data_IF_987378389042
#
_entry.id   IF_987378389042
#
_cell.length_a   1.000
_cell.length_b   1.000
_cell.length_c   1.000
_cell.angle_alpha   90.00
_cell.angle_beta   90.00
_cell.angle_gamma   90.00
#
_symmetry.space_group_name_H-M   'P 1'
#
loop_
_entity.id
_entity.type
_entity.pdbx_description
1 polymer ?
#
# COMPACT_ATOMS: atom_id res chain seq x y z
N UNK A 1 44.43 0.74 -14.10
CA UNK A 1 43.29 0.81 -13.19
C UNK A 1 42.65 1.81 -13.54
N UNK A 2 41.10 1.06 -14.04
CA UNK A 2 40.00 1.70 -14.15
C UNK A 2 38.98 2.41 -13.07
N UNK A 3 39.28 3.61 -12.61
CA UNK A 3 38.25 4.58 -12.00
C UNK A 3 37.37 4.07 -11.89
N UNK A 4 36.56 3.25 -10.98
CA UNK A 4 35.29 3.28 -10.36
C UNK A 4 34.56 4.80 -10.27
N UNK A 5 34.19 5.10 -11.27
CA UNK A 5 33.17 6.29 -10.36
C UNK A 5 32.34 5.93 -9.84
N UNK A 6 32.45 6.21 -8.11
CA UNK A 6 31.51 5.50 -7.20
C UNK A 6 30.20 6.27 -7.61
N UNK A 7 29.13 5.48 -8.61
CA UNK A 7 28.02 6.10 -8.59
C UNK A 7 27.37 6.27 -7.53
N UNK A 8 26.91 7.35 -6.58
CA UNK A 8 25.95 7.39 -5.03
C UNK A 8 24.98 6.44 -5.39
N UNK A 9 24.64 5.46 -4.15
CA UNK A 9 24.10 4.55 -3.73
C UNK A 9 22.12 5.16 -4.21
N UNK A 10 22.02 4.40 -5.50
CA UNK A 10 20.75 4.90 -5.94
C UNK A 10 19.72 5.59 -5.01
N UNK A 11 19.15 5.13 -3.50
CA UNK A 11 18.59 5.19 -2.53
C UNK A 11 19.60 5.03 -1.34
N UNK A 12 18.76 6.34 -0.71
CA UNK A 12 19.65 6.89 0.75
C UNK A 12 19.03 6.04 1.42
N UNK A 13 19.39 5.31 2.43
CA UNK A 13 18.47 4.32 3.66
C UNK A 13 17.68 5.62 4.83
N UNK A 14 18.43 6.54 4.79
CA UNK A 14 17.81 7.84 5.75
C UNK A 14 17.08 8.33 5.31
N UNK A 15 15.88 8.36 4.23
CA UNK A 15 15.25 8.76 3.17
C UNK A 15 15.30 9.05 1.74
N UNK A 16 14.82 9.21 1.19
CA UNK A 16 15.03 10.05 -0.40
C UNK A 16 13.62 11.23 -0.67
N UNK A 17 14.20 12.31 -0.79
CA UNK A 17 13.42 13.47 -1.09
C UNK A 17 13.61 13.35 -2.55
N UNK A 18 12.85 14.61 -3.09
CA UNK A 18 12.70 14.79 -4.55
C UNK A 18 13.11 16.51 -4.41
N UNK A 19 13.50 17.53 -5.05
CA UNK A 19 13.83 18.63 -5.07
C UNK A 19 13.22 19.26 -6.40
N UNK A 20 12.05 19.91 -6.75
CA UNK A 20 11.84 20.45 -7.50
C UNK A 20 12.45 21.80 -7.60
N UNK A 21 12.97 22.32 -8.47
CA UNK A 21 13.73 24.03 -8.20
C UNK A 21 13.22 24.73 -9.21
N UNK A 22 13.14 25.32 -9.07
CA UNK A 22 12.73 26.93 -10.02
C UNK A 22 13.88 28.04 -9.61
N UNK A 23 14.95 28.35 -10.64
CA UNK A 23 15.75 29.14 -10.34
C UNK A 23 15.70 30.55 -11.61
N UNK A 24 15.19 30.34 -12.55
CA UNK A 24 14.87 31.62 -13.01
C UNK A 24 13.74 32.58 -12.80
N UNK A 25 13.89 33.71 -13.24
CA UNK A 25 12.53 35.04 -13.15
C UNK A 25 11.56 34.72 -13.76
N UNK A 26 12.04 34.26 -14.65
CA UNK A 26 11.32 34.23 -16.46
C UNK A 26 9.90 32.78 -16.24
N UNK A 27 10.49 31.81 -15.44
CA UNK A 27 9.95 30.38 -14.92
C UNK A 27 8.59 30.72 -14.57
N UNK A 28 8.43 32.35 -13.53
CA UNK A 28 6.82 32.57 -12.89
C UNK A 28 6.58 32.94 -13.79
N UNK A 29 7.05 33.13 -15.39
CA UNK A 29 5.51 33.31 -15.66
C UNK A 29 5.01 32.42 -17.30
N UNK A 30 5.49 31.56 -16.89
CA UNK A 30 5.04 29.92 -17.07
C UNK A 30 4.29 29.30 -16.18
N UNK A 31 2.98 29.67 -15.19
CA UNK A 31 2.28 29.18 -14.23
C UNK A 31 2.35 27.43 -14.52
N UNK A 32 1.94 27.08 -15.61
CA UNK A 32 1.46 25.61 -16.09
C UNK A 32 2.58 24.64 -15.55
N UNK A 33 3.98 25.36 -15.57
CA UNK A 33 5.32 24.67 -15.88
C UNK A 33 6.03 24.32 -14.58
N UNK A 34 5.55 25.09 -13.45
CA UNK A 34 5.68 25.64 -12.12
C UNK A 34 5.25 24.32 -11.14
N UNK A 35 5.86 24.25 -10.20
CA UNK A 35 5.58 23.04 -9.09
C UNK A 35 4.30 23.52 -8.46
N UNK A 36 3.35 22.34 -8.45
CA UNK A 36 2.06 22.80 -7.41
C UNK A 36 1.88 23.82 -6.81
N UNK A 37 2.69 23.62 -5.81
CA UNK A 37 3.15 24.28 -4.54
C UNK A 37 3.06 25.84 -5.42
N UNK A 38 4.12 26.15 -5.68
CA UNK A 38 3.97 27.64 -5.97
C UNK A 38 2.87 28.10 -6.84
N UNK A 39 2.50 26.97 -7.90
CA UNK A 39 0.99 27.73 -8.60
C UNK A 39 0.09 28.06 -7.61
N UNK A 40 0.00 27.05 -6.23
CA UNK A 40 -0.70 27.63 -5.36
C UNK A 40 -0.97 28.72 -4.49
N UNK A 41 0.83 29.20 -4.35
CA UNK A 41 1.12 30.24 -3.46
C UNK A 41 0.38 31.66 -4.51
N UNK A 42 0.91 31.18 -5.78
CA UNK A 42 0.56 32.57 -6.49
C UNK A 42 -0.66 33.00 -7.00
N UNK A 43 -1.22 31.92 -6.91
CA UNK A 43 -3.25 31.91 -6.93
C UNK A 43 -3.64 32.56 -5.88
N UNK A 44 -3.34 31.94 -4.85
CA UNK A 44 -3.84 32.57 -3.68
C UNK A 44 -3.37 33.86 -2.62
N UNK A 45 -1.67 34.07 -3.24
CA UNK A 45 -0.87 35.35 -2.98
C UNK A 45 -0.42 36.00 -4.42
N UNK A 46 -1.30 36.64 -5.17
CA UNK A 46 -0.32 36.78 -6.44
C UNK A 46 0.43 38.16 -5.97
N UNK A 47 0.48 39.06 -4.57
CA UNK A 47 1.46 39.46 -4.90
C UNK A 47 2.90 39.50 -3.87
N UNK A 48 2.84 38.09 -3.78
CA UNK A 48 4.19 37.46 -3.27
C UNK A 48 5.15 36.87 -5.07
N UNK A 49 4.52 36.94 -6.03
CA UNK A 49 5.17 36.53 -6.79
C UNK A 49 6.55 37.72 -7.53
N UNK A 50 6.36 38.93 -7.07
CA UNK A 50 7.65 40.18 -6.71
C UNK A 50 8.49 39.66 -6.23
N UNK A 51 7.92 39.67 -5.46
CA UNK A 51 9.29 39.02 -4.39
C UNK A 51 9.96 37.82 -4.09
N UNK A 52 9.55 36.67 -4.88
CA UNK A 52 9.96 35.87 -5.39
C UNK A 52 10.75 35.82 -6.42
N UNK A 53 10.33 36.37 -7.47
CA UNK A 53 11.44 37.16 -8.21
C UNK A 53 12.38 38.05 -8.36
N UNK A 54 12.31 38.44 -7.23
CA UNK A 54 13.56 39.15 -6.57
C UNK A 54 14.66 38.19 -5.88
N UNK A 55 14.08 37.30 -5.38
CA UNK A 55 14.84 36.43 -4.60
C UNK A 55 15.48 35.16 -5.67
N UNK A 56 14.90 35.00 -7.28
CA UNK A 56 15.46 34.81 -8.48
C UNK A 56 16.37 35.66 -8.87
N UNK A 57 16.04 36.51 -9.19
CA UNK A 57 17.05 37.43 -9.91
C UNK A 57 18.42 37.98 -8.75
N UNK A 58 18.62 37.57 -7.61
CA UNK A 58 19.47 37.44 -6.38
C UNK A 58 20.36 36.33 -6.92
N UNK A 59 20.66 35.54 -7.76
CA UNK A 59 21.40 34.04 -8.02
C UNK A 59 20.88 32.70 -6.56
N UNK A 60 19.73 33.24 -6.06
CA UNK A 60 18.85 31.99 -5.40
C UNK A 60 18.01 31.26 -6.35
N UNK A 61 17.54 29.65 -5.38
CA UNK A 61 16.32 29.50 -6.15
C UNK A 61 15.52 28.74 -5.26
N UNK A 62 14.63 28.62 -5.29
CA UNK A 62 13.32 28.05 -4.80
C UNK A 62 12.98 26.66 -4.96
N UNK A 63 13.40 25.93 -3.96
CA UNK A 63 13.46 24.23 -4.02
C UNK A 63 12.06 23.94 -3.08
N UNK A 64 11.29 22.65 -3.86
CA UNK A 64 10.39 22.04 -3.50
C UNK A 64 10.87 20.74 -2.97
N UNK A 65 10.61 20.63 -1.87
CA UNK A 65 11.54 19.60 -1.16
C UNK A 65 10.52 18.63 -1.03
N UNK A 66 10.00 17.56 -1.49
CA UNK A 66 8.61 16.74 -1.13
C UNK A 66 9.53 15.40 -0.97
N UNK A 67 9.07 14.29 0.57
CA UNK A 67 9.56 13.43 0.80
C UNK A 67 8.69 12.13 0.24
N UNK A 68 10.03 11.49 -0.61
CA UNK A 68 9.63 10.04 -1.47
C UNK A 68 9.16 8.36 -0.64
N UNK A 69 9.51 8.63 0.57
CA UNK A 69 9.30 8.29 1.31
C UNK A 69 9.22 8.17 2.72
N UNK A 70 8.16 7.76 3.34
CA UNK A 70 7.52 8.13 5.28
C UNK A 70 9.07 7.75 6.03
N UNK A 71 9.39 8.74 6.81
CA UNK A 71 10.34 8.39 7.81
C UNK A 71 9.70 7.01 8.55
N UNK A 72 11.01 6.33 8.99
CA UNK A 72 10.53 4.99 9.70
C UNK A 72 10.10 5.36 11.08
N UNK A 73 10.42 6.36 11.51
CA UNK A 73 10.17 6.46 12.82
C UNK A 73 8.57 7.18 13.16
N UNK A 74 8.28 7.40 11.85
CA UNK A 74 6.51 8.00 11.43
C UNK A 74 5.87 6.96 11.39
N UNK A 75 6.50 5.89 10.66
CA UNK A 75 5.85 4.47 10.34
C UNK A 75 5.91 3.76 11.65
N UNK A 76 6.62 3.48 12.33
CA UNK A 76 6.85 2.80 14.02
C UNK A 76 5.81 3.68 14.35
N UNK A 77 5.28 4.91 14.95
CA UNK A 77 4.82 5.59 15.54
C UNK A 77 3.17 5.17 15.66
N UNK A 78 3.15 5.12 14.05
CA UNK A 78 1.35 4.96 13.63
C UNK A 78 1.35 3.28 13.37
N UNK A 79 2.51 2.15 13.63
CA UNK A 79 2.10 1.39 13.88
C UNK A 79 1.72 1.00 15.00
N UNK A 80 2.37 1.39 16.17
CA UNK A 80 1.96 1.14 17.48
C UNK A 80 0.96 1.82 17.70
N UNK A 81 0.15 3.00 17.45
CA UNK A 81 -0.99 3.40 17.74
C UNK A 81 -2.36 2.46 17.18
N UNK A 82 -1.51 1.79 15.79
CA UNK A 82 -2.49 0.82 15.32
C UNK A 82 -2.93 -0.01 15.69
N UNK A 83 -1.57 -0.88 16.07
CA UNK A 83 -1.62 -2.67 16.73
C UNK A 83 -1.98 -2.23 18.03
N UNK A 84 -1.89 -1.21 18.92
CA UNK A 84 -2.01 -1.23 20.62
C UNK A 84 -3.79 -0.58 20.81
N UNK A 85 -4.24 0.61 20.39
CA UNK A 85 -5.52 1.17 20.47
C UNK A 85 -6.65 0.87 19.59
N UNK A 86 -5.98 1.33 18.06
CA UNK A 86 -6.35 1.38 17.14
C UNK A 86 -7.26 0.03 16.09
N UNK A 87 -7.00 -1.11 16.51
CA UNK A 87 -7.57 -1.98 16.14
C UNK A 87 -7.15 -2.50 14.29
N UNK A 88 -5.68 -2.06 13.98
CA UNK A 88 -5.42 -1.88 13.11
C UNK A 88 -6.27 -1.09 11.57
N UNK A 89 -6.83 0.02 12.00
CA UNK A 89 -7.58 1.23 11.50
C UNK A 89 -6.49 2.32 11.68
N UNK A 90 -5.94 2.84 10.41
CA UNK A 90 -5.74 3.98 10.52
C UNK A 90 -6.17 4.87 9.81
N UNK A 91 -7.55 4.53 8.87
CA UNK A 91 -8.05 5.87 8.21
C UNK A 91 -8.98 6.93 8.80
N UNK A 92 -9.29 5.81 10.34
CA UNK A 92 -10.63 6.25 11.25
C UNK A 92 -9.87 7.98 12.14
N UNK A 93 -8.41 7.70 12.21
CA UNK A 93 -7.76 8.98 13.16
C UNK A 93 -6.78 9.48 12.46
N UNK A 94 -6.06 8.72 11.63
CA UNK A 94 -4.49 9.75 11.26
C UNK A 94 -4.76 10.43 10.27
N UNK A 95 -5.95 10.78 9.73
CA UNK A 95 -6.24 12.06 9.31
C UNK A 95 -6.57 13.01 9.42
N UNK A 96 -7.22 13.02 10.68
CA UNK A 96 -8.02 13.81 11.97
C UNK A 96 -7.01 14.16 12.66
N UNK A 97 -5.68 13.52 12.90
CA UNK A 97 -4.80 13.88 13.68
C UNK A 97 -3.83 14.93 12.77
N UNK A 98 -3.49 14.51 11.51
CA UNK A 98 -2.72 15.40 10.90
C UNK A 98 -3.18 16.14 10.39
N UNK A 99 -4.43 16.41 9.93
CA UNK A 99 -5.18 17.52 9.62
C UNK A 99 -5.88 18.91 10.89
N UNK A 100 -6.56 18.66 11.58
CA UNK A 100 -7.09 18.94 12.92
C UNK A 100 -6.23 18.75 14.28
N UNK A 101 -5.24 17.99 14.20
CA UNK A 101 -4.52 17.43 15.18
C UNK A 101 -5.55 17.28 16.66
N UNK A 102 -6.50 16.72 15.90
CA UNK A 102 -7.35 15.69 17.01
C UNK A 102 -7.20 14.45 17.53
N UNK A 103 -6.36 14.46 18.24
CA UNK A 103 -5.97 13.34 18.43
C UNK A 103 -6.51 11.77 18.83
N UNK A 104 -6.19 10.44 18.72
CA UNK A 104 -7.00 9.32 18.94
C UNK A 104 -7.15 9.68 20.74
N UNK A 105 -8.16 8.74 20.29
CA UNK A 105 -9.08 8.33 22.20
C UNK A 105 -8.28 7.01 22.60
N UNK A 106 -7.68 7.13 23.30
CA UNK A 106 -6.97 5.92 24.34
C UNK A 106 -8.12 5.47 25.09
N UNK A 107 -7.70 4.60 25.72
CA UNK A 107 -8.56 3.67 27.24
C UNK A 107 -7.34 3.36 27.91
N UNK A 108 -7.57 3.14 28.94
CA UNK A 108 -6.66 2.85 30.00
C UNK A 108 -5.79 1.50 30.05
N UNK A 109 -6.76 0.28 29.07
CA UNK A 109 -6.68 -0.70 28.66
C UNK A 109 -5.21 -0.78 27.31
N UNK A 110 -5.34 -0.03 26.38
CA UNK A 110 -4.29 0.18 25.93
C UNK A 110 -2.79 0.64 25.78
N UNK A 111 -3.10 2.03 27.08
CA UNK A 111 -1.70 2.38 27.85
C UNK A 111 -0.94 1.44 28.08
N UNK A 112 -1.85 0.70 29.22
CA UNK A 112 -1.04 -1.03 30.05
C UNK A 112 -0.88 -1.76 28.86
N UNK A 113 -1.03 -2.03 28.20
CA UNK A 113 -0.74 -2.52 26.88
C UNK A 113 0.44 -2.35 26.04
N UNK A 114 0.52 -1.29 25.62
CA UNK A 114 1.49 -0.41 25.44
C UNK A 114 2.75 -0.60 26.01
N UNK A 115 2.54 0.31 26.92
CA UNK A 115 3.56 -0.16 28.29
C UNK A 115 4.29 -1.05 28.63
N UNK A 116 3.44 -2.21 28.82
CA UNK A 116 3.87 -3.89 29.08
C UNK A 116 4.57 -4.39 28.15
N UNK A 117 4.82 -3.71 26.45
CA UNK A 117 5.78 -3.99 25.78
C UNK A 117 7.06 -2.56 25.64
N UNK A 118 6.65 -1.63 26.50
CA UNK A 118 7.98 -0.52 26.50
C UNK A 118 7.52 0.43 25.25
N UNK A 119 6.35 0.43 24.64
CA UNK A 119 5.79 1.61 24.35
C UNK A 119 4.82 2.96 24.61
N UNK A 120 5.06 3.73 23.93
CA UNK A 120 4.13 5.08 24.57
C UNK A 120 3.31 5.38 23.45
N UNK A 121 2.28 5.45 23.78
CA UNK A 121 0.89 5.97 22.76
C UNK A 121 0.92 7.19 22.39
N UNK A 122 1.32 8.17 23.43
CA UNK A 122 1.41 9.78 23.82
C UNK A 122 2.97 10.06 22.97
N UNK A 123 3.61 9.28 23.09
CA UNK A 123 5.22 9.45 22.59
C UNK A 123 4.79 9.60 20.83
N UNK A 124 3.86 8.53 20.91
CA UNK A 124 4.05 8.35 19.09
C UNK A 124 3.37 9.12 18.77
N UNK A 125 2.01 9.74 18.87
CA UNK A 125 1.25 10.77 18.48
C UNK A 125 2.02 12.48 18.35
N UNK A 126 3.33 12.66 19.73
CA UNK A 126 3.86 13.62 19.62
C UNK A 126 4.92 13.18 18.30
N UNK A 127 5.38 12.11 17.72
CA UNK A 127 6.37 12.04 17.05
C UNK A 127 5.73 12.64 15.58
N UNK A 128 4.54 11.81 15.56
CA UNK A 128 3.75 12.09 14.58
C UNK A 128 3.39 13.93 13.98
N UNK A 129 3.14 14.23 15.36
CA UNK A 129 2.39 15.75 15.36
C UNK A 129 3.80 16.63 14.58
N UNK A 130 5.13 15.95 15.05
CA UNK A 130 6.27 17.37 15.42
C UNK A 130 6.41 16.68 13.97
N UNK A 131 6.93 15.52 12.93
CA UNK A 131 7.33 15.32 12.00
C UNK A 131 6.44 15.68 11.03
N UNK A 132 5.16 15.61 10.79
CA UNK A 132 4.35 15.35 9.67
C UNK A 132 4.64 16.61 8.81
N UNK A 133 5.15 17.74 8.82
CA UNK A 133 5.53 18.94 8.02
C UNK A 133 6.19 18.80 7.11
N UNK A 134 7.32 18.00 7.68
CA UNK A 134 8.88 17.27 6.95
C UNK A 134 8.53 16.66 5.70
N UNK A 135 7.19 16.44 5.37
CA UNK A 135 6.96 15.51 3.76
C UNK A 135 6.59 16.35 2.75
N UNK A 136 6.51 17.79 2.67
CA UNK A 136 6.43 18.94 1.81
C UNK A 136 6.78 20.18 2.39
N UNK A 137 8.04 20.66 2.25
CA UNK A 137 8.02 22.14 2.61
C UNK A 137 8.83 23.05 1.25
N UNK A 138 9.03 24.06 1.47
CA UNK A 138 9.89 24.52 0.73
C UNK A 138 11.29 25.53 1.53
N UNK A 139 12.44 25.29 0.35
CA UNK A 139 13.40 25.62 0.62
C UNK A 139 14.29 26.72 -0.43
N UNK A 140 15.45 26.96 0.55
CA UNK A 140 16.18 27.98 -0.47
C UNK A 140 17.31 27.68 -0.80
N UNK A 141 17.74 27.66 -2.31
CA UNK A 141 18.88 27.07 -2.60
C UNK A 141 19.90 28.28 -2.86
N UNK A 142 20.72 28.59 -2.66
CA UNK A 142 22.08 29.33 -3.01
C UNK A 142 22.88 29.04 -4.16
N UNK A 143 22.31 29.46 -4.66
CA UNK A 143 23.30 29.04 -6.66
C UNK A 143 24.82 29.37 -6.52
N UNK A 144 25.08 30.71 -6.14
CA UNK A 144 25.89 31.32 -6.17
C UNK A 144 26.48 31.59 -4.88
N UNK A 145 26.15 31.18 -3.87
CA UNK A 145 27.06 30.92 -2.44
C UNK A 145 27.03 32.25 -1.82
N UNK A 146 26.23 33.37 -2.32
CA UNK A 146 26.07 34.83 -1.72
C UNK A 146 25.43 34.88 -0.18
N UNK A 147 24.64 33.83 0.42
CA UNK A 147 24.25 33.35 1.99
C UNK A 147 22.67 33.78 1.58
N UNK A 148 22.29 33.30 2.75
CA UNK A 148 20.82 33.37 3.01
C UNK A 148 20.07 34.17 3.94
N UNK A 149 19.56 35.74 3.98
CA UNK A 149 19.38 36.43 5.13
C UNK A 149 17.95 35.55 5.76
N UNK A 150 18.37 36.38 6.86
CA UNK A 150 17.15 35.96 8.07
C UNK A 150 15.84 36.20 7.40
N UNK A 151 15.58 37.61 6.82
CA UNK A 151 14.16 38.17 6.20
C UNK A 151 13.91 37.25 5.03
N UNK A 152 14.64 36.29 3.88
CA UNK A 152 14.46 35.30 3.39
C UNK A 152 13.85 34.16 4.31
N UNK A 153 14.25 33.56 4.96
CA UNK A 153 14.71 32.15 5.68
C UNK A 153 12.99 32.69 6.16
N UNK A 154 12.71 33.61 6.54
CA UNK A 154 10.94 34.14 7.51
C UNK A 154 10.22 34.30 6.38
N UNK A 155 10.30 34.71 5.02
CA UNK A 155 10.08 34.65 4.08
C UNK A 155 9.79 33.52 3.15
N UNK A 156 10.50 32.06 3.36
CA UNK A 156 10.38 30.78 2.91
C UNK A 156 9.99 30.16 4.28
N UNK A 157 9.87 30.48 5.77
CA UNK A 157 8.93 29.87 6.84
C UNK A 157 7.13 30.33 6.28
N UNK A 158 7.41 31.22 6.05
CA UNK A 158 5.73 31.88 5.65
C UNK A 158 4.98 31.04 4.23
N UNK A 159 5.96 30.90 3.23
CA UNK A 159 5.50 30.39 1.84
C UNK A 159 5.41 28.96 2.09
N UNK A 160 6.04 28.28 2.99
CA UNK A 160 6.19 27.04 4.02
C UNK A 160 4.24 26.85 4.72
N UNK A 161 4.06 27.79 5.17
CA UNK A 161 2.82 27.94 6.19
C UNK A 161 1.86 28.02 5.13
N UNK A 162 1.85 28.59 3.79
CA UNK A 162 1.02 28.75 3.00
C UNK A 162 0.40 27.48 2.20
N UNK A 163 1.46 26.26 1.84
CA UNK A 163 1.11 25.20 1.63
C UNK A 163 1.36 24.04 2.81
N UNK A 164 0.71 24.51 3.83
CA UNK A 164 0.47 23.64 4.63
C UNK A 164 -0.57 22.70 4.51
N UNK A 165 -1.71 23.08 3.72
CA UNK A 165 -2.89 22.34 3.42
C UNK A 165 -2.32 20.96 2.67
N UNK A 166 -1.70 21.24 1.47
CA UNK A 166 -0.97 20.32 0.61
C UNK A 166 -0.05 19.54 1.04
N UNK A 167 0.75 19.93 2.01
CA UNK A 167 1.42 18.94 2.55
C UNK A 167 1.21 18.07 3.58
N UNK A 168 -0.15 18.85 4.69
CA UNK A 168 -0.75 17.29 5.08
C UNK A 168 -1.45 16.57 4.28
N UNK A 169 -1.64 16.93 3.57
CA UNK A 169 -2.80 15.85 2.32
C UNK A 169 -1.73 15.05 1.61
N UNK A 170 -0.77 15.33 1.19
CA UNK A 170 0.43 14.52 0.68
C UNK A 170 0.74 13.52 1.62
N UNK A 171 0.99 14.25 3.10
CA UNK A 171 1.49 13.05 4.16
C UNK A 171 0.52 12.15 4.95
N UNK A 172 -0.62 12.67 4.73
CA UNK A 172 -1.85 11.67 5.17
C UNK A 172 -1.65 9.90 3.68
N UNK A 173 -1.60 10.53 2.42
CA UNK A 173 -1.67 10.12 1.60
C UNK A 173 -0.48 9.20 1.78
N UNK A 174 0.96 9.51 1.81
CA UNK A 174 2.40 9.05 1.97
C UNK A 174 2.39 7.86 2.60
N UNK A 175 1.70 8.19 4.13
CA UNK A 175 2.27 7.27 5.55
C UNK A 175 0.63 6.15 4.88
N UNK A 176 -0.01 6.58 4.62
CA UNK A 176 -1.01 5.35 4.14
C UNK A 176 -0.56 4.55 2.92
N UNK A 177 0.17 4.76 1.99
CA UNK A 177 0.81 4.29 0.86
C UNK A 177 1.84 3.36 1.35
N UNK A 178 3.40 3.91 2.17
CA UNK A 178 4.12 3.35 2.53
C UNK A 178 3.81 2.81 3.95
N UNK A 179 2.87 2.75 4.59
CA UNK A 179 2.57 1.77 5.34
C UNK A 179 1.76 0.27 5.00
N UNK A 180 1.02 0.55 3.41
CA UNK A 180 0.52 -0.21 2.75
C UNK A 180 1.89 -1.17 2.41
N UNK A 181 3.02 -0.44 1.63
CA UNK A 181 3.95 -1.10 1.20
C UNK A 181 5.02 -2.70 1.79
N UNK A 182 4.80 -1.89 2.82
CA UNK A 182 5.86 -2.81 3.80
C UNK A 182 5.00 -3.95 4.02
N UNK A 183 3.85 -4.08 3.42
CA UNK A 183 2.98 -5.12 4.29
C UNK A 183 3.07 -6.16 2.67
N UNK A 184 3.87 -5.24 1.82
CA UNK A 184 3.41 -6.00 0.20
C UNK A 184 5.02 -6.84 -0.06
N UNK A 185 5.74 -7.14 0.97
CA UNK A 185 7.50 -7.40 -0.28
C UNK A 185 6.69 -9.37 -0.55
N UNK A 186 5.69 -10.15 -0.07
CA UNK A 186 5.35 -11.05 -0.67
C UNK A 186 5.00 -11.48 -1.96
N UNK A 187 4.45 -10.52 -2.39
CA UNK A 187 3.95 -10.32 -3.89
C UNK A 187 4.85 -10.83 -5.08
N UNK A 188 6.17 -9.94 -4.78
CA UNK A 188 7.48 -9.92 -5.36
C UNK A 188 8.26 -11.57 -5.36
N UNK A 189 7.78 -12.46 -4.26
CA UNK A 189 8.58 -13.91 -4.03
C UNK A 189 7.43 -14.46 -4.83
N UNK A 190 6.06 -14.28 -5.55
CA UNK A 190 5.42 -15.28 -5.64
C UNK A 190 5.64 -14.81 -7.63
N UNK A 191 6.15 -14.00 -7.92
CA UNK A 191 6.55 -13.57 -9.17
C UNK A 191 7.57 -14.75 -9.51
N UNK A 192 8.56 -14.75 -8.64
CA UNK A 192 10.00 -15.93 -9.20
C UNK A 192 9.15 -17.04 -8.89
N UNK A 193 8.46 -18.02 -7.59
CA UNK A 193 8.18 -18.44 -7.68
C UNK A 193 7.37 -19.48 -8.70
N UNK A 194 6.53 -18.83 -9.47
CA UNK A 194 5.94 -19.09 -11.25
C UNK A 194 7.18 -19.92 -11.88
N UNK A 195 8.07 -19.16 -11.88
CA UNK A 195 9.35 -19.81 -12.66
C UNK A 195 9.42 -21.54 -11.99
N UNK A 196 9.42 -22.11 -11.03
CA UNK A 196 9.47 -22.86 -10.34
C UNK A 196 8.31 -23.77 -10.68
N UNK A 197 6.57 -23.47 -10.36
CA UNK A 197 5.94 -23.83 -10.62
C UNK A 197 5.18 -24.07 -11.69
N UNK A 198 5.72 -23.19 -12.51
CA UNK A 198 5.16 -23.78 -14.25
C UNK A 198 5.39 -25.22 -14.48
N UNK A 199 6.76 -25.35 -14.84
CA UNK A 199 7.92 -26.43 -14.72
C UNK A 199 7.12 -27.75 -14.35
N UNK A 200 7.43 -27.55 -13.36
CA UNK A 200 6.95 -28.54 -11.62
C UNK A 200 5.60 -29.20 -12.09
N UNK A 201 4.64 -27.76 -12.29
CA UNK A 201 3.29 -28.49 -12.63
C UNK A 201 2.95 -29.06 -14.23
N UNK A 202 3.80 -29.05 -15.21
CA UNK A 202 4.10 -29.32 -16.42
C UNK A 202 4.59 -30.76 -16.36
N UNK A 203 5.54 -30.92 -15.71
CA UNK A 203 5.93 -32.35 -15.81
C UNK A 203 5.07 -33.24 -15.08
N UNK A 204 4.57 -32.84 -13.74
CA UNK A 204 3.47 -33.78 -13.21
C UNK A 204 2.19 -33.50 -13.94
N UNK A 205 2.11 -32.76 -14.40
CA UNK A 205 0.28 -33.36 -15.54
C UNK A 205 0.84 -34.18 -16.61
N UNK A 206 2.17 -34.34 -17.54
CA UNK A 206 2.75 -35.25 -18.11
C UNK A 206 2.84 -36.67 -17.82
N UNK A 207 3.09 -37.02 -16.01
CA UNK A 207 3.45 -38.08 -15.54
C UNK A 207 2.20 -38.73 -15.19
N UNK A 208 0.94 -38.04 -14.44
CA UNK A 208 -0.29 -38.45 -14.41
C UNK A 208 -1.70 -36.61 -14.45
N UNK A 209 -2.31 -36.95 -15.13
CA UNK A 209 -3.62 -35.94 -15.65
C UNK A 209 -3.87 -35.35 -14.47
N UNK A 210 -4.09 -34.07 -13.99
CA UNK A 210 -4.56 -33.23 -13.13
C UNK A 210 -3.70 -33.28 -11.88
N UNK A 211 -2.66 -34.02 -11.33
CA UNK A 211 -1.69 -33.76 -10.53
C UNK A 211 -1.04 -32.33 -10.91
N UNK A 212 -1.16 -31.79 -12.02
CA UNK A 212 -0.30 -30.96 -12.20
C UNK A 212 -1.43 -29.48 -11.79
N UNK A 213 -2.62 -30.16 -11.83
CA UNK A 213 -3.97 -28.97 -11.83
C UNK A 213 -3.74 -29.02 -10.24
N UNK A 214 -3.70 -29.99 -9.24
CA UNK A 214 -4.48 -29.95 -7.92
C UNK A 214 -2.73 -29.33 -7.60
N UNK A 215 -1.12 -29.74 -7.90
CA UNK A 215 0.09 -28.56 -7.56
C UNK A 215 -0.09 -27.25 -7.82
N UNK A 216 -0.23 -26.73 -9.50
CA UNK A 216 -0.82 -25.48 -9.82
C UNK A 216 -1.52 -24.32 -8.63
N UNK A 217 -3.17 -25.23 -8.85
CA UNK A 217 -4.21 -24.53 -7.76
C UNK A 217 -3.71 -24.43 -6.49
N UNK A 218 -2.66 -25.36 -5.97
CA UNK A 218 -2.44 -25.08 -4.33
C UNK A 218 -1.18 -24.59 -4.24
N UNK A 219 -0.31 -24.75 -5.13
CA UNK A 219 1.27 -24.18 -4.75
C UNK A 219 1.26 -22.68 -4.17
N UNK A 220 1.06 -22.33 -4.89
CA UNK A 220 0.54 -20.18 -4.71
C UNK A 220 0.25 -20.08 -3.57
N UNK A 221 -1.39 -20.46 -3.73
CA UNK A 221 -2.21 -20.47 -2.21
C UNK A 221 -1.44 -20.62 -1.13
N UNK A 222 -0.93 -21.84 -0.89
CA UNK A 222 0.11 -22.62 0.63
C UNK A 222 1.37 -21.68 0.43
N UNK A 223 1.63 -21.13 -0.59
CA UNK A 223 3.07 -20.41 -0.26
C UNK A 223 2.57 -18.64 0.22
N UNK A 224 1.82 -18.04 -0.47
CA UNK A 224 1.26 -17.11 -0.19
C UNK A 224 0.29 -16.97 1.57
N UNK A 225 -0.11 -18.40 2.23
CA UNK A 225 -0.56 -18.19 3.14
C UNK A 225 0.66 -18.78 4.41
N UNK A 226 1.42 -19.45 3.92
CA UNK A 226 2.98 -19.84 4.52
C UNK A 226 3.82 -18.30 5.11
N UNK A 227 3.66 -18.02 3.99
CA UNK A 227 4.34 -16.42 4.50
C UNK A 227 3.59 -15.61 5.49
N UNK A 228 2.18 -15.37 5.16
CA UNK A 228 1.31 -14.53 6.08
C UNK A 228 1.00 -15.38 7.77
N UNK A 229 1.76 -16.50 7.72
CA UNK A 229 1.51 -17.25 8.88
C UNK A 229 3.07 -16.86 9.73
N UNK A 230 4.17 -16.92 8.94
CA UNK A 230 5.27 -16.36 9.12
C UNK A 230 5.72 -15.24 9.69
N UNK A 231 5.09 -14.54 8.67
CA UNK A 231 4.78 -12.93 9.42
C UNK A 231 4.36 -12.45 10.73
N UNK A 232 3.04 -13.50 10.70
CA UNK A 232 2.23 -13.03 11.95
C UNK A 232 3.09 -13.70 13.06
N UNK A 233 3.78 -15.21 12.92
CA UNK A 233 4.83 -15.74 13.83
C UNK A 233 5.79 -14.59 14.05
N UNK A 234 6.49 -14.08 13.11
CA UNK A 234 7.33 -12.72 13.47
C UNK A 234 6.98 -11.82 13.97
N UNK A 235 5.59 -11.25 13.81
CA UNK A 235 4.53 -10.11 15.06
C UNK A 235 4.48 -10.78 16.12
N UNK A 236 4.84 -11.86 16.93
CA UNK A 236 4.29 -12.30 18.37
C UNK A 236 2.82 -13.25 18.10
N UNK A 237 2.41 -13.81 17.36
CA UNK A 237 1.09 -14.67 17.35
C UNK A 237 1.98 -16.09 17.95
N UNK A 238 0.71 -16.58 18.34
CA UNK A 238 1.12 -17.72 19.24
C UNK A 238 0.40 -18.85 18.88
N UNK A 239 1.48 -20.10 18.64
CA UNK A 239 1.40 -21.47 17.70
C UNK A 239 -0.41 -21.56 18.07
N UNK A 240 -0.99 -21.32 19.24
CA UNK A 240 -2.54 -21.49 19.23
C UNK A 240 -3.37 -20.55 18.68
N UNK A 241 -3.20 -19.42 18.77
CA UNK A 241 -3.95 -18.31 17.77
C UNK A 241 -3.68 -19.06 16.07
N UNK A 242 -2.42 -19.28 15.63
CA UNK A 242 -2.05 -19.76 14.21
C UNK A 242 -3.05 -21.12 14.13
N UNK A 243 -2.83 -22.09 15.59
CA UNK A 243 -3.86 -23.27 14.94
C UNK A 243 -4.96 -22.85 14.80
N UNK A 244 -5.69 -22.21 15.13
CA UNK A 244 -7.17 -21.53 14.79
C UNK A 244 -7.69 -21.20 13.86
N UNK A 245 -6.54 -20.64 13.21
CA UNK A 245 -6.64 -20.54 11.67
C UNK A 245 -6.43 -21.49 10.84
N UNK A 246 -5.46 -22.44 10.87
CA UNK A 246 -4.96 -23.57 10.23
C UNK A 246 -6.68 -24.48 10.05
N UNK A 247 -7.20 -24.78 11.24
CA UNK A 247 -8.45 -25.17 10.89
C UNK A 247 -9.44 -25.21 9.94
N UNK A 248 -9.48 -23.68 10.02
CA UNK A 248 -10.43 -23.33 9.02
C UNK A 248 -10.12 -23.35 7.40
N UNK A 249 -8.48 -23.35 7.18
CA UNK A 249 -7.78 -23.53 5.94
C UNK A 249 -8.40 -25.18 5.81
N UNK A 250 -8.26 -26.00 6.16
CA UNK A 250 -7.62 -27.57 6.08
C UNK A 250 -9.31 -27.88 5.34
N UNK A 251 -10.40 -28.00 5.19
CA UNK A 251 -11.57 -28.08 5.10
C UNK A 251 -11.60 -27.32 3.39
N UNK A 252 -11.42 -25.94 3.12
CA UNK A 252 -11.10 -25.30 2.30
C UNK A 252 -10.07 -26.17 1.19
N UNK A 253 -8.86 -26.09 1.79
CA UNK A 253 -7.76 -26.77 0.74
C UNK A 253 -8.32 -28.20 0.15
N UNK A 254 -8.78 -28.99 1.35
CA UNK A 254 -10.00 -30.03 0.50
C UNK A 254 -10.61 -29.95 -0.18
N UNK A 255 -11.54 -28.49 -0.45
CA UNK A 255 -12.23 -28.86 -1.41
C UNK A 255 -11.61 -28.20 -2.54
N UNK A 256 -10.45 -27.30 -2.57
CA UNK A 256 -9.85 -26.56 -3.65
C UNK A 256 -9.04 -28.05 -4.15
N UNK A 257 -8.69 -29.23 -3.74
CA UNK A 257 -8.08 -30.07 -4.16
C UNK A 257 -8.81 -31.26 -4.93
N UNK A 258 -9.81 -31.00 -4.17
CA UNK A 258 -11.02 -31.65 -5.51
C UNK A 258 -11.70 -31.40 -6.18
N UNK A 259 -11.77 -30.27 -5.97
CA UNK A 259 -12.66 -29.55 -7.04
C UNK A 259 -11.18 -29.34 -8.57
N UNK A 260 -9.85 -29.00 -8.35
CA UNK A 260 -8.80 -29.23 -9.06
C UNK A 260 -8.88 -30.47 -9.78
N UNK A 261 -8.70 -31.58 -8.81
CA UNK A 261 -8.97 -32.71 -9.42
C UNK A 261 -9.92 -33.36 -10.05
N UNK A 262 -11.06 -33.12 -9.66
CA UNK A 262 -12.63 -32.68 -10.45
C UNK A 262 -12.54 -32.24 -11.95
N UNK A 263 -11.51 -31.31 -12.30
CA UNK A 263 -11.35 -30.57 -13.87
C UNK A 263 -11.44 -31.73 -14.85
N UNK A 264 -10.58 -33.02 -14.75
CA UNK A 264 -10.27 -34.01 -15.73
C UNK A 264 -11.58 -34.56 -16.47
N UNK A 265 -12.27 -34.97 -14.99
CA UNK A 265 -14.00 -35.51 -15.72
C UNK A 265 -14.41 -34.15 -16.16
N UNK A 266 -14.43 -33.24 -15.94
CA UNK A 266 -15.29 -32.12 -16.94
C UNK A 266 -14.85 -31.51 -18.16
N UNK A 267 -13.65 -32.26 -18.67
CA UNK A 267 -12.61 -32.15 -19.45
C UNK A 267 -12.92 -33.17 -20.29
N UNK A 268 -13.11 -34.99 -19.89
CA UNK A 268 -13.52 -35.49 -20.73
C UNK A 268 -15.16 -35.64 -20.77
N UNK A 269 -16.00 -35.19 -20.78
CA UNK A 269 -17.36 -35.00 -20.69
C UNK A 269 -17.94 -33.76 -21.52
N UNK A 270 -16.44 -32.99 -22.13
CA UNK A 270 -16.51 -32.09 -22.86
C UNK A 270 -17.08 -30.49 -22.55
N UNK A 271 -17.14 -30.64 -20.88
CA UNK A 271 -17.60 -29.47 -20.10
C UNK A 271 -16.51 -28.19 -19.69
N UNK A 272 -16.24 -27.62 -20.77
CA UNK A 272 -14.48 -26.95 -20.62
C UNK A 272 -14.69 -25.72 -19.68
N UNK A 273 -16.49 -25.22 -20.45
CA UNK A 273 -16.57 -24.03 -19.36
C UNK A 273 -16.59 -24.47 -17.73
N UNK A 274 -17.33 -25.17 -17.83
CA UNK A 274 -17.40 -25.76 -15.81
C UNK A 274 -16.11 -26.13 -15.38
N UNK A 275 -15.15 -26.71 -16.43
CA UNK A 275 -14.15 -27.38 -15.84
C UNK A 275 -13.12 -26.19 -15.59
N UNK A 276 -12.85 -25.14 -16.51
CA UNK A 276 -12.63 -23.83 -16.40
C UNK A 276 -13.01 -22.72 -15.20
N UNK A 277 -13.92 -22.88 -14.93
CA UNK A 277 -14.70 -22.37 -13.58
C UNK A 277 -14.27 -22.81 -12.29
N UNK A 278 -14.31 -24.27 -12.29
CA UNK A 278 -14.04 -25.11 -11.34
C UNK A 278 -12.31 -25.19 -11.13
N UNK A 279 -11.35 -25.21 -11.80
CA UNK A 279 -10.01 -24.62 -11.89
C UNK A 279 -9.90 -23.52 -11.34
N UNK A 280 -10.68 -22.60 -12.01
CA UNK A 280 -10.38 -21.04 -11.09
C UNK A 280 -10.83 -20.57 -9.67
N UNK A 281 -12.03 -20.91 -9.27
CA UNK A 281 -12.07 -21.27 -8.34
C UNK A 281 -11.50 -22.02 -7.06
N UNK A 282 -11.12 -23.33 -7.77
CA UNK A 282 -9.90 -24.16 -6.53
C UNK A 282 -8.62 -23.55 -6.17
N UNK A 283 -7.99 -22.56 -7.26
CA UNK A 283 -6.98 -22.06 -7.24
C UNK A 283 -6.80 -20.70 -6.19
N UNK A 284 -7.84 -20.32 -6.47
CA UNK A 284 -8.15 -19.08 -5.32
C UNK A 284 -8.93 -19.19 -3.92
N UNK A 285 -9.03 -20.36 -3.27
CA UNK A 285 -10.41 -21.05 -2.55
C UNK A 285 -9.75 -20.21 -1.44
N UNK A 286 -8.18 -21.04 -0.83
CA UNK A 286 -7.61 -20.41 0.29
C UNK A 286 -7.22 -19.03 0.18
N UNK A 287 -7.32 -18.00 -0.81
CA UNK A 287 -6.84 -16.78 -0.41
C UNK A 287 -8.01 -15.81 -0.38
N UNK A 288 -8.88 -16.08 -1.56
CA UNK A 288 -10.35 -15.82 -1.08
C UNK A 288 -11.03 -15.85 -0.12
N UNK A 289 -10.65 -17.11 0.67
CA UNK A 289 -10.97 -17.27 2.65
C UNK A 289 -10.45 -16.55 3.25
N UNK A 290 -9.65 -16.20 3.25
CA UNK A 290 -8.48 -15.11 3.60
C UNK A 290 -8.99 -13.83 3.82
N UNK A 291 -9.05 -13.11 2.57
CA UNK A 291 -10.10 -12.05 2.18
C UNK A 291 -10.78 -11.56 2.84
N UNK A 292 -11.92 -12.81 2.81
CA UNK A 292 -13.26 -12.63 3.40
C UNK A 292 -13.26 -12.89 5.04
N UNK A 293 -12.26 -13.94 5.42
CA UNK A 293 -12.44 -13.39 7.10
C UNK A 293 -11.36 -12.28 7.86
N UNK A 294 -10.91 -11.76 6.30
CA UNK A 294 -9.68 -10.38 6.75
C UNK A 294 -10.68 -8.99 7.12
N UNK A 295 -12.17 -9.21 6.02
CA UNK A 295 -13.30 -8.30 6.03
C UNK A 295 -13.94 -8.30 7.59
N UNK A 296 -14.24 -9.42 7.46
CA UNK A 296 -15.10 -9.67 9.24
C UNK A 296 -14.31 -9.05 9.81
N UNK A 297 -13.46 -9.75 10.45
CA UNK A 297 -11.97 -9.17 11.38
C UNK A 297 -12.28 -7.74 11.66
N UNK A 298 -11.72 -7.21 10.60
CA UNK A 298 -12.33 -5.32 10.41
C UNK A 298 -13.73 -4.92 10.61
N UNK A 299 -14.78 -5.47 10.19
CA UNK A 299 -15.90 -5.18 11.17
C UNK A 299 -15.98 -5.36 12.05
N UNK A 300 -15.74 -6.63 12.66
CA UNK A 300 -15.92 -6.62 13.93
C UNK A 300 -14.95 -5.74 15.08
N UNK A 301 -13.78 -5.66 14.25
CA UNK A 301 -12.71 -4.54 15.12
C UNK A 301 -13.40 -3.11 15.33
N UNK A 302 -13.89 -2.66 14.27
CA UNK A 302 -14.40 -1.73 14.00
C UNK A 302 -15.96 -1.01 14.83
N UNK A 303 -16.44 -2.53 15.18
CA UNK A 303 -17.86 -2.32 15.56
C UNK A 303 -16.95 -2.23 17.81
N UNK A 304 -16.20 -2.59 18.13
CA UNK A 304 -15.84 -2.59 19.07
C UNK A 304 -15.11 -0.88 18.98
N UNK A 305 -14.23 -0.52 18.15
CA UNK A 305 -13.74 0.76 18.48
C UNK A 305 -14.98 1.79 18.27
N UNK A 306 -16.33 1.56 17.78
CA UNK A 306 -17.38 2.56 18.01
C UNK A 306 -18.16 2.13 19.40
N UNK A 307 -18.26 1.59 20.02
CA UNK A 307 -18.53 0.63 21.18
C UNK A 307 -17.05 1.47 22.44
N UNK A 308 -16.42 1.57 22.11
CA UNK A 308 -15.29 2.07 22.58
C UNK A 308 -15.53 3.70 22.79
N UNK A 309 -16.40 4.21 21.91
CA UNK A 309 -16.10 5.53 21.68
C UNK A 309 -14.88 6.59 20.90
N UNK A 310 -13.79 5.58 20.39
CA UNK A 310 -13.02 5.58 19.66
C UNK A 310 -13.34 6.23 17.64
N UNK A 311 -14.59 5.82 17.24
CA UNK A 311 -14.73 6.47 16.38
C UNK A 311 -16.37 6.53 16.20
N UNK A 312 -16.86 7.70 15.59
CA UNK A 312 -17.47 8.63 15.54
C UNK A 312 -18.42 7.99 14.08
N UNK A 313 -19.08 7.24 14.37
CA UNK A 313 -20.10 6.91 13.39
C UNK A 313 -21.59 7.08 13.42
N UNK A 314 -22.33 7.74 12.85
CA UNK A 314 -23.89 7.95 12.46
C UNK A 314 -24.93 6.87 11.98
N UNK A 315 -24.00 5.82 11.69
CA UNK A 315 -24.90 4.56 11.08
C UNK A 315 -24.18 3.22 10.57
N UNK A 316 -24.73 2.19 11.24
CA UNK A 316 -24.24 0.47 11.04
C UNK A 316 -23.80 0.95 9.40
N UNK A 317 -24.60 1.72 8.57
CA UNK A 317 -24.14 1.13 6.77
C UNK A 317 -22.67 2.12 6.48
N UNK A 318 -22.34 3.29 7.60
CA UNK A 318 -21.09 4.03 7.49
C UNK A 318 -19.73 2.73 7.94
N UNK A 319 -20.10 2.48 8.82
CA UNK A 319 -18.95 0.66 9.39
C UNK A 319 -18.30 0.10 8.52
N UNK A 320 -19.55 -0.41 7.44
CA UNK A 320 -18.99 -1.80 6.30
C UNK A 320 -18.47 -1.36 5.08
N UNK A 321 -18.65 0.08 4.82
CA UNK A 321 -17.98 0.88 4.86
C UNK A 321 -16.49 1.37 4.63
N UNK A 322 -16.22 1.78 6.18
CA UNK A 322 -15.21 1.84 6.51
C UNK A 322 -14.21 0.64 6.54
N UNK A 323 -14.68 -0.17 6.74
CA UNK A 323 -14.13 -1.42 7.37
C UNK A 323 -13.53 -1.83 5.66
N UNK A 324 -14.31 -1.84 4.90
CA UNK A 324 -14.14 -1.97 2.99
C UNK A 324 -12.83 -1.05 2.62
N UNK A 325 -12.77 -0.19 3.28
CA UNK A 325 -11.83 1.24 2.82
C UNK A 325 -10.70 0.99 3.50
N UNK A 326 -10.50 0.44 4.78
CA UNK A 326 -9.35 0.46 5.23
C UNK A 326 -8.97 -1.24 4.86
N UNK A 327 -9.40 -2.03 4.69
CA UNK A 327 -9.09 -3.11 4.23
C UNK A 327 -8.51 -3.48 2.18
N UNK A 328 -8.54 -2.46 1.82
CA UNK A 328 -8.26 -2.12 0.65
C UNK A 328 -7.72 -0.45 0.41
N UNK A 329 -7.41 0.02 1.31
CA UNK A 329 -5.80 1.03 2.11
C UNK A 329 -4.37 0.03 0.95
N UNK A 330 -4.81 -1.50 1.30
CA UNK A 330 -3.72 -2.11 0.91
C UNK A 330 -3.52 -2.31 -0.50
N UNK A 331 -3.12 -2.16 -1.61
CA UNK A 331 -3.24 -2.32 -3.02
C UNK A 331 -3.42 -3.86 -3.34
N UNK A 332 -2.50 -4.64 -2.20
CA UNK A 332 -2.09 -6.38 -2.94
C UNK A 332 -3.55 -6.29 -2.35
N UNK A 333 -3.89 -6.15 -1.40
CA UNK A 333 -5.61 -6.95 -0.61
C UNK A 333 -6.76 -6.89 -1.97
N UNK A 334 -6.77 -5.58 -2.16
CA UNK A 334 -7.80 -4.83 -3.62
C UNK A 334 -7.52 -5.95 -4.27
N UNK A 335 -5.98 -6.12 -5.06
CA UNK A 335 -5.87 -6.83 -6.49
C UNK A 335 -5.92 -8.14 -6.09
N UNK A 336 -5.84 -8.88 -5.07
CA UNK A 336 -5.93 -10.13 -4.63
C UNK A 336 -7.37 -10.82 -4.55
N UNK A 337 -8.28 -9.44 -4.19
CA UNK A 337 -9.51 -9.65 -4.54
C UNK A 337 -10.86 -9.93 -6.15
N UNK A 338 -9.98 -8.81 -6.62
CA UNK A 338 -9.68 -8.76 -7.93
C UNK A 338 -9.30 -9.74 -8.67
N UNK A 339 -8.60 -10.37 -8.72
CA UNK A 339 -7.53 -11.25 -9.10
C UNK A 339 -8.68 -12.48 -8.86
N UNK A 340 -8.94 -12.79 -8.00
CA UNK A 340 -10.02 -14.04 -7.37
C UNK A 340 -11.18 -13.92 -8.22
N UNK A 341 -11.46 -12.91 -8.28
CA UNK A 341 -12.92 -12.44 -9.26
C UNK A 341 -12.54 -13.11 -10.84
N UNK A 342 -11.07 -12.60 -11.08
CA UNK A 342 -10.84 -12.98 -12.12
C UNK A 342 -10.47 -14.50 -12.98
N UNK A 343 -10.08 -15.14 -11.79
CA UNK A 343 -9.57 -16.61 -11.98
C UNK A 343 -10.38 -17.54 -13.07
N UNK A 344 -11.68 -17.44 -12.44
CA UNK A 344 -12.54 -18.24 -13.17
C UNK A 344 -12.63 -18.29 -14.59
N UNK A 345 -12.26 -16.84 -14.78
CA UNK A 345 -12.38 -16.35 -16.71
C UNK A 345 -11.34 -16.99 -17.32
N UNK A 346 -9.91 -16.46 -16.29
CA UNK A 346 -8.44 -17.31 -16.77
C UNK A 346 -8.84 -18.71 -16.78
N UNK A 347 -9.73 -19.65 -16.15
CA UNK A 347 -9.86 -20.95 -16.25
C UNK A 347 -10.72 -20.90 -17.34
N UNK A 348 -11.40 -20.48 -17.54
CA UNK A 348 -11.92 -20.56 -18.70
C UNK A 348 -11.86 -20.75 -20.14
N UNK A 349 -10.63 -19.74 -19.95
CA UNK A 349 -10.23 -19.24 -21.28
C UNK A 349 -8.74 -20.25 -21.41
N UNK A 350 -8.32 -21.17 -20.49
CA UNK A 350 -7.47 -22.03 -20.39
C UNK A 350 -8.27 -23.22 -20.92
N UNK A 351 -8.95 -23.65 -20.64
CA UNK A 351 -9.98 -24.33 -21.02
C UNK A 351 -10.69 -24.48 -22.18
N UNK A 352 -11.29 -23.29 -22.65
CA UNK A 352 -11.03 -23.05 -24.07
C UNK A 352 -10.12 -23.29 -25.15
N UNK A 353 -8.72 -22.90 -24.35
CA UNK A 353 -7.39 -22.80 -26.00
C UNK A 353 -7.48 -24.63 -25.80
N UNK A 354 -8.06 -25.34 -25.00
CA UNK A 354 -7.57 -26.83 -24.94
C UNK A 354 -6.00 -27.22 -24.62
N UNK A 355 -5.28 -25.54 -23.56
CA UNK A 355 -4.33 -25.87 -23.53
C UNK A 355 -3.92 -26.02 -21.28
N UNK A 356 -5.21 -26.66 -20.86
CA UNK A 356 -5.20 -27.53 -19.77
C UNK A 356 -4.02 -28.40 -19.21
N UNK A 357 -3.57 -29.00 -20.60
CA UNK A 357 -2.60 -30.27 -20.10
C UNK A 357 -1.12 -29.34 -19.59
N UNK A 358 -1.08 -27.37 -20.22
CA UNK A 358 0.55 -27.31 -20.03
C UNK A 358 0.36 -26.71 -18.44
N UNK A 359 1.47 -27.18 -18.56
CA UNK A 359 1.86 -26.67 -16.81
C UNK A 359 1.94 -25.18 -16.77
N UNK A 360 2.86 -24.64 -17.30
CA UNK A 360 2.69 -23.21 -17.50
C UNK A 360 1.36 -22.26 -17.71
N UNK A 361 0.38 -22.89 -18.14
CA UNK A 361 -1.03 -22.18 -18.18
C UNK A 361 -1.57 -22.39 -16.62
N UNK A 362 -1.39 -23.69 -16.49
CA UNK A 362 -2.30 -24.27 -15.27
C UNK A 362 -1.62 -23.15 -13.95
N UNK A 363 0.21 -23.32 -14.18
CA UNK A 363 0.42 -22.34 -13.00
C UNK A 363 0.01 -20.57 -13.47
N UNK A 364 -0.03 -20.07 -14.75
CA UNK A 364 -0.63 -18.68 -15.12
C UNK A 364 -2.12 -18.60 -14.70
N UNK A 365 -2.95 -19.39 -14.84
CA UNK A 365 -4.54 -19.35 -14.08
C UNK A 365 -4.40 -19.21 -12.60
N UNK A 366 -3.28 -20.56 -11.66
CA UNK A 366 -3.20 -20.66 -10.49
C UNK A 366 -2.42 -19.70 -9.76
N UNK A 367 -1.76 -18.75 -10.48
CA UNK A 367 -0.99 -17.56 -9.81
C UNK A 367 -2.31 -16.13 -10.81
N UNK A 368 -3.46 -16.15 -11.19
CA UNK A 368 -4.31 -15.36 -11.52
C UNK A 368 -4.38 -13.28 -10.73
N UNK A 369 -4.25 -14.61 -9.17
CA UNK A 369 -4.67 -13.25 -7.84
C UNK A 369 -3.42 -12.80 -8.10
N UNK A 370 -2.42 -13.26 -7.71
CA UNK A 370 -0.65 -13.13 -7.20
C UNK A 370 -0.06 -11.88 -8.33
N UNK A 371 -0.83 -12.23 -9.79
CA UNK A 371 -0.04 -11.56 -10.49
C UNK A 371 -1.27 -10.41 -10.59
N UNK A 372 -2.46 -10.36 -10.53
CA UNK A 372 -3.35 -8.94 -10.59
C UNK A 372 -3.03 -8.53 -9.03
N UNK A 373 -2.59 -8.94 -8.09
CA UNK A 373 -2.02 -8.20 -6.74
C UNK A 373 -0.53 -7.23 -6.96
N UNK A 374 0.11 -8.01 -8.00
CA UNK A 374 1.31 -7.30 -8.14
C UNK A 374 1.42 -6.27 -9.18
N UNK A 375 0.51 -6.65 -9.87
CA UNK A 375 -0.02 -5.46 -11.30
C UNK A 375 -0.86 -4.11 -10.24
N UNK A 376 -1.29 -4.61 -9.51
CA UNK A 376 -2.76 -3.34 -8.63
C UNK A 376 -1.04 -2.76 -7.44
N UNK A 377 -0.29 -3.52 -7.31
CA UNK A 377 0.38 -2.57 -5.76
C UNK A 377 1.54 -1.41 -7.13
N UNK A 378 2.03 -2.34 -8.39
CA UNK A 378 2.80 -1.39 -9.47
C UNK A 378 1.84 -0.24 -9.74
N UNK A 379 0.86 -0.26 -10.48
CA UNK A 379 -0.23 0.59 -10.67
C UNK A 379 -0.85 1.49 -9.81
N UNK A 380 -0.66 1.25 -8.31
CA UNK A 380 -1.29 1.89 -7.08
C UNK A 380 -0.34 3.13 -6.84
N UNK A 381 0.90 3.02 -6.91
CA UNK A 381 1.85 3.99 -6.93
C UNK A 381 1.34 4.87 -7.72
N UNK A 382 1.41 4.38 -9.31
CA UNK A 382 1.25 5.54 -10.34
C UNK A 382 -0.52 6.37 -10.43
N UNK A 383 -1.31 5.88 -9.84
CA UNK A 383 -2.84 5.86 -9.92
C UNK A 383 -2.66 6.39 -8.48
N UNK A 384 -2.24 7.01 -7.82
CA UNK A 384 -2.43 7.30 -6.49
C UNK A 384 -1.61 8.78 -6.35
N UNK A 385 -0.24 8.54 -7.27
CA UNK A 385 0.29 9.84 -7.37
C UNK A 385 -0.67 11.04 -8.52
N UNK A 386 -1.02 9.97 -9.19
CA UNK A 386 -1.87 10.99 -10.61
C UNK A 386 -3.36 11.29 -8.82
N UNK A 387 -3.41 10.49 -8.64
CA UNK A 387 -5.14 11.15 -8.02
C UNK A 387 -4.75 12.42 -7.27
N UNK A 388 -3.70 12.23 -7.02
CA UNK A 388 -3.28 13.61 -5.63
C UNK A 388 -2.58 14.61 -6.68
N UNK A 389 -2.35 14.58 -7.57
CA UNK A 389 -1.92 15.49 -8.69
C UNK A 389 -3.13 16.07 -8.94
N UNK A 390 -4.17 15.01 -9.30
CA UNK A 390 -5.09 15.46 -10.27
C UNK A 390 -6.01 16.58 -9.38
N UNK A 391 -6.35 16.18 -7.48
CA UNK A 391 -7.10 16.44 -6.67
C UNK A 391 -6.46 17.85 -6.15
N UNK A 392 -5.06 18.30 -6.19
CA UNK A 392 -4.64 19.80 -5.86
C UNK A 392 -4.55 20.53 -7.41
N UNK A 393 -4.83 19.87 -8.55
CA UNK A 393 -5.52 21.05 -9.73
C UNK A 393 -6.61 21.31 -9.45
N UNK A 394 -7.38 20.56 -8.83
CA UNK A 394 -9.10 20.67 -8.34
C UNK A 394 -9.07 21.76 -7.41
N UNK A 395 -8.18 21.65 -6.43
CA UNK A 395 -7.99 23.05 -5.13
C UNK A 395 -7.00 23.82 -6.01
N UNK A 396 -6.35 23.84 -6.64
CA UNK A 396 -5.82 24.93 -7.57
C UNK A 396 -6.97 25.97 -8.26
#
# INVERSE_FOLDING_TARGET
MLERFTRPKKISPAGTYRVDVVSLPEELDFEIDLPIEIQYILRKYPQYQPRIKKILSEGKAIGVRTVLRTPENILQAVHTISVHSQGNYIITWLPELLRSKHRPVFIRQDLEAANERGENLEKAVETILRDRLRFKRLVLIDEENIGITPNEQQFMTELSEIIYPLAIDYSVFRVVADNARERTRIAQGIIKALLIIGPVAHILEKFAAGIGKIFAASADDLLGETAELSALRGSGFTWKQLAKRSRILIPVFALATWGAFSVEGFIEHDRLILAGVVFGLSAVALSLTTAIQSYFMYLSNLKKLSIEGKVVTNRNTSLARLALRQDFTNPARLGLLLGAGLAPFMGIAGALSGLMHNGWVLAGIGSTESIVAGLTVLFADFLNEWRFRRRLQKSL
#
